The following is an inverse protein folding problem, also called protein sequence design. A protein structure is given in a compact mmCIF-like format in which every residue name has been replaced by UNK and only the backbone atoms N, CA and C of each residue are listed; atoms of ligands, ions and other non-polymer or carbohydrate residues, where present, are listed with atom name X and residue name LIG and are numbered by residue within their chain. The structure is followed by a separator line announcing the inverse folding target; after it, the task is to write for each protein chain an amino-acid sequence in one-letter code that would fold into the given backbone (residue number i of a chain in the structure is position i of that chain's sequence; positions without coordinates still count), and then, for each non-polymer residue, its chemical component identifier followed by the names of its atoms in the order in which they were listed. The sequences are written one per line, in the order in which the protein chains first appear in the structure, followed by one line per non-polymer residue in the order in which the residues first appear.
data_IF_888179072303
#
_entry.id   IF_888179072303
#
_cell.length_a   1.000
_cell.length_b   1.000
_cell.length_c   1.000
_cell.angle_alpha   90.00
_cell.angle_beta   90.00
_cell.angle_gamma   90.00
#
_symmetry.space_group_name_H-M   'P 1'
#
loop_
_entity.id
_entity.type
_entity.pdbx_description
1 polymer ?
#
# COMPACT_ATOMS: atom_id res chain seq x y z
N UNK A 1 -12.00 10.88 17.04
CA UNK A 1 -11.23 10.50 16.40
C UNK A 1 -10.03 10.21 15.64
N UNK A 2 -8.63 10.01 16.06
CA UNK A 2 -7.95 10.20 14.74
C UNK A 2 -7.94 9.12 14.13
N UNK A 3 -8.39 9.43 12.92
CA UNK A 3 -7.73 8.73 11.89
C UNK A 3 -6.08 8.62 11.47
N UNK A 4 -5.60 7.32 11.70
CA UNK A 4 -3.90 7.39 11.68
C UNK A 4 -3.68 6.75 10.06
N UNK A 5 -2.97 7.10 9.24
CA UNK A 5 -2.81 6.35 8.29
C UNK A 5 -1.82 5.08 8.58
N UNK A 6 -2.70 4.16 8.23
CA UNK A 6 -1.79 2.43 8.47
C UNK A 6 -0.66 2.34 8.18
N UNK A 7 -0.04 1.96 9.16
CA UNK A 7 1.33 1.55 8.53
C UNK A 7 1.85 0.45 8.36
N UNK A 8 2.37 0.30 6.99
CA UNK A 8 2.61 -1.04 6.12
C UNK A 8 4.17 -1.32 6.07
N UNK A 9 4.61 -2.65 6.68
CA UNK A 9 5.46 -2.97 6.97
C UNK A 9 5.62 -4.63 6.21
N UNK A 10 6.63 -4.89 5.64
CA UNK A 10 6.86 -5.72 4.55
C UNK A 10 8.51 -6.44 4.92
N UNK A 11 8.81 -8.19 5.29
CA UNK A 11 9.34 -8.66 4.98
C UNK A 11 10.15 -8.60 3.52
N UNK A 12 10.90 -8.03 2.90
CA UNK A 12 11.69 -8.50 1.46
C UNK A 12 12.54 -9.72 1.33
N UNK A 13 12.55 -10.80 0.95
CA UNK A 13 13.34 -11.47 0.09
C UNK A 13 14.01 -11.33 -1.53
N UNK A 14 15.18 -11.14 -2.15
CA UNK A 14 15.67 -10.89 -3.18
C UNK A 14 16.60 -11.92 -3.38
N UNK A 15 16.58 -12.73 -4.22
CA UNK A 15 17.58 -14.16 -4.43
C UNK A 15 17.34 -13.91 -5.94
N UNK A 16 18.98 -14.45 -6.33
CA UNK A 16 19.12 -14.93 -8.00
C UNK A 16 18.80 -16.35 -8.07
N UNK A 17 18.12 -16.62 -9.08
CA UNK A 17 17.59 -17.90 -9.77
C UNK A 17 18.61 -18.06 -11.26
N UNK A 18 18.77 -19.68 -11.86
CA UNK A 18 19.79 -19.85 -12.92
C UNK A 18 17.85 -20.65 -13.59
N UNK A 19 17.56 -20.09 -14.42
CA UNK A 19 16.65 -21.09 -15.47
C UNK A 19 17.06 -20.68 -16.68
N UNK A 20 17.41 -22.15 -18.05
CA UNK A 20 17.71 -21.81 -18.94
C UNK A 20 19.28 -21.39 -19.55
N UNK A 21 20.09 -21.31 -18.35
CA UNK A 21 21.67 -20.65 -18.35
C UNK A 21 21.66 -18.78 -18.19
N UNK A 22 19.88 -18.68 -17.87
CA UNK A 22 20.09 -16.95 -17.60
C UNK A 22 19.95 -16.48 -15.88
N UNK A 23 20.46 -15.63 -15.58
CA UNK A 23 20.35 -15.35 -14.33
C UNK A 23 19.13 -14.28 -14.36
N UNK A 24 17.89 -15.05 -12.98
CA UNK A 24 16.90 -13.71 -13.05
C UNK A 24 16.91 -13.95 -11.36
N UNK A 25 16.04 -12.63 -10.79
CA UNK A 25 15.67 -12.11 -9.76
C UNK A 25 14.58 -12.53 -9.16
N UNK A 26 13.99 -13.27 -7.71
CA UNK A 26 13.57 -13.03 -7.61
C UNK A 26 13.05 -12.80 -6.30
N UNK A 27 11.67 -12.53 -5.84
CA UNK A 27 11.42 -11.46 -4.82
C UNK A 27 10.32 -12.27 -4.35
N UNK A 28 10.20 -12.12 -3.09
CA UNK A 28 9.53 -12.61 -1.93
C UNK A 28 8.79 -11.39 -1.11
N UNK A 29 7.64 -10.91 -0.93
CA UNK A 29 7.40 -10.26 -0.03
C UNK A 29 6.10 -10.74 0.68
N UNK A 30 6.92 -10.26 1.83
CA UNK A 30 5.58 -10.95 3.41
C UNK A 30 5.41 -10.14 3.64
N UNK A 31 3.84 -9.38 4.14
CA UNK A 31 3.75 -9.02 4.91
C UNK A 31 3.38 -8.86 6.51
N UNK A 32 4.24 -8.12 7.42
CA UNK A 32 4.31 -8.15 8.67
C UNK A 32 2.45 -8.32 9.40
N UNK A 33 1.65 -7.57 8.80
CA UNK A 33 0.52 -7.66 9.78
C UNK A 33 -0.28 -8.87 9.55
N UNK A 34 -0.61 -9.30 8.31
CA UNK A 34 -1.48 -10.08 7.36
C UNK A 34 -0.53 -11.34 7.48
N UNK A 35 0.50 -11.64 7.29
CA UNK A 35 1.43 -12.94 7.04
C UNK A 35 1.17 -13.17 5.58
N UNK A 36 0.62 -12.60 4.50
CA UNK A 36 0.29 -12.67 3.67
C UNK A 36 1.54 -12.70 2.41
N UNK A 37 1.92 -13.45 1.75
CA UNK A 37 3.09 -14.15 1.01
C UNK A 37 2.55 -13.55 -0.39
N UNK A 38 3.69 -12.94 -1.14
CA UNK A 38 3.45 -12.54 -2.65
C UNK A 38 4.54 -13.00 -3.07
N UNK A 39 4.85 -13.64 -4.20
CA UNK A 39 5.96 -13.70 -5.17
C UNK A 39 5.84 -13.37 -6.56
N UNK A 40 7.04 -12.60 -6.71
CA UNK A 40 6.84 -11.53 -7.85
C UNK A 40 8.14 -11.66 -8.98
N UNK A 41 8.01 -11.87 -9.83
CA UNK A 41 8.96 -12.96 -11.14
C UNK A 41 10.12 -11.58 -11.62
N UNK A 42 10.45 -10.40 -11.26
CA UNK A 42 11.59 -9.40 -11.21
C UNK A 42 11.43 -8.46 -10.40
N UNK A 43 11.98 -7.24 -10.18
CA UNK A 43 11.98 -6.29 -9.54
C UNK A 43 10.94 -5.18 -10.18
N UNK A 44 10.76 -4.78 -11.80
CA UNK A 44 9.93 -4.33 -12.05
C UNK A 44 8.66 -4.37 -11.29
N UNK A 45 7.84 -5.78 -11.29
CA UNK A 45 7.14 -6.34 -10.55
C UNK A 45 6.82 -6.06 -8.90
N UNK A 46 8.24 -5.56 -8.39
CA UNK A 46 8.07 -4.92 -6.77
C UNK A 46 7.57 -4.00 -6.70
N UNK A 47 8.03 -2.82 -7.63
CA UNK A 47 7.88 -1.44 -7.91
C UNK A 47 7.09 -1.17 -7.76
N UNK A 48 5.90 -1.95 -9.57
CA UNK A 48 4.46 -1.93 -9.47
C UNK A 48 3.52 -2.18 -8.40
N UNK A 49 3.87 -2.96 -7.61
CA UNK A 49 3.04 -3.61 -6.35
C UNK A 49 3.41 -2.88 -5.29
N UNK A 50 4.62 -2.06 -4.83
CA UNK A 50 4.33 -0.99 -4.08
C UNK A 50 4.06 0.05 -4.73
N UNK A 51 4.22 0.62 -5.42
CA UNK A 51 3.35 1.77 -6.20
C UNK A 51 1.62 1.66 -5.26
N UNK A 52 0.88 0.69 -6.29
CA UNK A 52 -0.35 0.66 -6.13
C UNK A 52 -0.78 0.42 -4.48
N UNK A 53 0.15 0.25 -3.24
CA UNK A 53 0.08 0.19 -2.16
C UNK A 53 0.07 1.44 -1.55
N UNK A 54 0.49 2.27 -2.34
CA UNK A 54 1.02 3.86 -2.59
C UNK A 54 -0.62 4.33 -2.60
N UNK A 55 -0.87 4.51 -3.90
CA UNK A 55 -2.04 4.70 -4.63
C UNK A 55 -3.02 4.21 -3.71
N UNK A 56 -3.20 3.13 -3.20
CA UNK A 56 -4.49 2.93 -2.18
C UNK A 56 -4.55 3.65 -0.95
N UNK A 57 -3.27 4.06 -0.35
CA UNK A 57 -3.40 4.43 1.08
C UNK A 57 -3.63 5.88 0.99
N UNK A 58 -3.36 6.58 -0.64
CA UNK A 58 -3.44 8.24 -0.72
C UNK A 58 -5.14 8.31 -1.14
N UNK A 59 -6.06 7.62 -1.78
CA UNK A 59 -7.39 6.98 -1.95
C UNK A 59 -7.91 7.22 -0.73
N UNK A 60 -7.76 6.23 0.26
CA UNK A 60 -8.27 6.01 1.70
C UNK A 60 -8.31 7.72 2.16
N UNK A 61 -6.79 8.07 2.31
CA UNK A 61 -6.96 9.25 3.43
C UNK A 61 -7.59 10.68 2.44
N UNK A 62 -8.15 10.74 1.21
CA UNK A 62 -8.40 11.68 0.82
C UNK A 62 -9.79 11.54 0.99
N UNK A 63 -10.88 9.79 0.68
CA UNK A 63 -11.81 10.02 1.19
C UNK A 63 -12.23 10.25 2.22
N UNK A 64 -11.37 9.92 3.52
CA UNK A 64 -11.58 10.41 5.04
C UNK A 64 -11.73 11.81 4.81
N UNK A 65 -10.97 12.03 4.42
CA UNK A 65 -10.90 13.96 4.75
C UNK A 65 -12.30 14.58 3.61
N UNK A 66 -12.61 14.01 2.87
CA UNK A 66 -13.73 14.61 2.46
C UNK A 66 -14.80 14.15 3.18
N UNK A 67 -15.15 13.29 3.67
CA UNK A 67 -16.04 12.78 4.67
C UNK A 67 -16.49 13.56 5.66
N UNK A 68 -15.58 14.17 6.37
CA UNK A 68 -15.46 14.96 7.51
C UNK A 68 -15.70 16.39 7.33
N UNK A 69 -15.41 16.67 5.85
CA UNK A 69 -16.02 18.27 5.42
C UNK A 69 -17.55 18.19 5.35
N UNK A 70 -17.94 17.08 4.41
CA UNK A 70 -19.32 17.21 4.53
C UNK A 70 -20.21 17.14 5.95
N UNK A 71 -20.04 16.42 6.72
CA UNK A 71 -20.29 16.68 7.83
C UNK A 71 -20.61 17.42 9.26
N UNK A 72 -19.67 18.52 8.14
CA UNK A 72 -20.01 19.94 9.32
C UNK A 72 -21.42 20.65 9.39
N UNK A 73 -21.99 20.54 10.62
CA UNK A 73 -23.45 21.19 10.73
C UNK A 73 -23.33 22.66 10.38
N UNK A 74 -24.43 23.01 9.28
CA UNK A 74 -25.06 24.51 8.94
C UNK A 74 -25.39 25.10 10.52
N UNK A 75 -24.70 25.46 11.38
CA UNK A 75 -25.41 26.12 12.58
C UNK A 75 -25.53 27.21 11.57
N UNK A 76 -26.36 27.97 11.61
CA UNK A 76 -27.60 29.00 11.59
C UNK A 76 -27.15 30.46 11.35
N UNK A 77 -27.65 30.87 10.59
CA UNK A 77 -27.84 32.19 10.55
C UNK A 77 -29.11 32.56 11.38
N UNK A 78 -29.59 33.45 11.35
CA UNK A 78 -30.45 34.43 12.09
C UNK A 78 -30.66 34.22 13.73
N UNK A 79 -30.57 35.66 14.02
CA UNK A 79 -30.48 35.98 15.38
C UNK A 79 -30.25 36.83 15.90
#
# INVERSE_FOLDING_TARGET
MQSYVPYRAFLLRLWQTQRGGKIRYRVSLESVDTRERKDLADLASLFAFLQAQEDALQTQGDAMNSQAAEQSPRQNGLG
#
